data_IF_042274591546
#
_entry.id   IF_042274591546
#
_cell.length_a   1.000
_cell.length_b   1.000
_cell.length_c   1.000
_cell.angle_alpha   90.00
_cell.angle_beta   90.00
_cell.angle_gamma   90.00
#
_symmetry.space_group_name_H-M   'P 1'
#
loop_
_entity.id
_entity.type
_entity.pdbx_description
1 polymer ?
#
# COMPACT_ATOMS: atom_id res chain seq x y z
N UNK A 1 -3.07 -8.49 15.47
CA UNK A 1 -2.51 -9.23 14.90
C UNK A 1 -2.61 -9.31 13.69
N UNK A 2 -4.30 -9.58 12.93
CA UNK A 2 -4.10 -9.70 11.33
C UNK A 2 -4.17 -8.07 10.82
N UNK A 3 -4.45 -7.08 11.48
CA UNK A 3 -3.88 -5.49 10.73
C UNK A 3 -2.63 -5.41 11.45
N UNK A 4 -1.94 -5.73 12.21
CA UNK A 4 -0.72 -5.85 11.91
C UNK A 4 0.42 -6.33 10.79
N UNK A 5 0.00 -7.50 10.21
CA UNK A 5 0.49 -8.12 9.03
C UNK A 5 0.16 -7.19 7.58
N UNK A 6 -0.80 -6.75 7.98
CA UNK A 6 -1.85 -6.34 6.52
C UNK A 6 -1.03 -4.96 6.34
N UNK A 7 -0.63 -4.11 7.62
CA UNK A 7 0.05 -2.78 7.92
C UNK A 7 1.58 -2.75 7.45
N UNK A 8 2.20 -4.02 8.12
CA UNK A 8 3.38 -4.62 7.46
C UNK A 8 3.74 -4.96 5.71
N UNK A 9 2.47 -5.30 5.77
CA UNK A 9 2.58 -5.74 4.05
C UNK A 9 2.56 -4.29 3.27
N UNK A 10 1.31 -3.90 3.43
CA UNK A 10 1.27 -2.04 2.81
C UNK A 10 2.48 -1.45 2.82
N UNK A 11 3.03 -1.37 4.03
CA UNK A 11 4.28 -0.25 4.12
C UNK A 11 5.46 -0.77 3.21
N UNK A 12 5.36 -2.00 3.56
CA UNK A 12 6.82 -2.73 2.53
C UNK A 12 6.46 -2.57 1.32
N UNK A 13 5.23 -2.72 0.25
CA UNK A 13 5.20 -2.54 -1.27
C UNK A 13 5.33 -1.54 -1.05
N UNK A 14 4.54 -0.44 -0.35
CA UNK A 14 4.39 1.20 -0.57
C UNK A 14 5.59 1.50 -0.95
N UNK A 15 6.57 1.64 0.04
CA UNK A 15 8.32 1.72 0.22
C UNK A 15 8.78 1.34 -1.09
N UNK A 16 8.24 0.47 -1.49
CA UNK A 16 9.24 -0.64 -2.59
C UNK A 16 8.63 0.58 -3.85
N UNK A 17 7.52 0.59 -4.01
CA UNK A 17 6.89 1.40 -5.19
C UNK A 17 7.63 2.51 -4.95
N UNK A 18 7.81 3.29 -3.88
CA UNK A 18 8.50 4.53 -4.19
C UNK A 18 9.63 3.97 -4.66
N UNK A 19 10.72 3.96 -4.25
CA UNK A 19 11.97 3.26 -4.36
C UNK A 19 11.96 3.26 -5.85
N UNK A 20 11.09 2.99 -6.76
CA UNK A 20 10.84 2.01 -8.16
C UNK A 20 10.78 3.06 -8.81
N UNK A 21 9.83 4.15 -8.30
CA UNK A 21 9.37 5.32 -8.85
C UNK A 21 10.86 6.33 -8.99
N UNK A 22 11.84 6.46 -7.40
CA UNK A 22 12.69 7.37 -7.52
C UNK A 22 14.09 6.88 -8.52
N UNK A 23 14.08 5.34 -8.79
CA UNK A 23 14.75 4.97 -9.51
C UNK A 23 14.58 5.04 -11.06
N UNK A 24 13.42 5.00 -11.48
CA UNK A 24 12.98 5.71 -12.64
C UNK A 24 13.45 7.14 -13.29
N UNK A 25 13.65 7.94 -12.22
CA UNK A 25 13.93 9.69 -12.29
C UNK A 25 13.14 10.03 -13.14
N UNK A 26 11.68 10.14 -13.61
CA UNK A 26 10.80 10.81 -14.47
C UNK A 26 10.10 11.85 -14.26
N UNK A 27 10.36 12.97 -14.90
CA UNK A 27 9.51 14.31 -14.60
C UNK A 27 7.59 13.95 -14.53
N UNK A 28 7.46 14.38 -13.49
CA UNK A 28 5.81 14.45 -13.88
C UNK A 28 5.35 13.77 -12.75
N UNK A 29 6.07 12.48 -11.90
CA UNK A 29 5.61 11.47 -10.89
C UNK A 29 5.45 12.34 -9.36
N UNK A 30 5.62 13.82 -9.68
CA UNK A 30 5.75 14.25 -7.88
C UNK A 30 4.48 14.45 -7.09
N UNK A 31 2.83 14.26 -8.30
CA UNK A 31 1.96 13.73 -7.37
C UNK A 31 1.99 12.23 -6.96
N UNK A 32 2.54 11.12 -7.66
CA UNK A 32 2.36 9.92 -7.07
C UNK A 32 2.99 9.58 -6.14
N UNK A 33 4.32 10.58 -6.16
CA UNK A 33 5.76 10.58 -4.99
C UNK A 33 4.45 10.71 -3.64
N UNK A 34 4.14 12.35 -3.68
CA UNK A 34 3.25 12.82 -2.77
C UNK A 34 2.49 12.01 -2.12
N UNK A 35 1.08 10.98 -2.96
CA UNK A 35 0.27 10.47 -2.41
C UNK A 35 1.04 9.60 -2.08
N UNK A 36 1.56 8.53 -2.46
CA UNK A 36 2.43 7.27 -1.45
C UNK A 36 2.88 7.64 -0.04
N UNK A 37 3.42 8.74 -0.03
CA UNK A 37 4.25 9.20 0.95
C UNK A 37 3.13 9.63 2.05
N UNK A 38 1.97 9.68 1.58
CA UNK A 38 1.05 10.15 2.26
C UNK A 38 0.43 8.90 3.01
N UNK A 39 0.38 8.14 2.44
CA UNK A 39 -0.26 6.45 2.74
C UNK A 39 0.81 6.25 3.96
N UNK A 40 1.71 6.26 3.46
CA UNK A 40 3.32 5.38 4.11
C UNK A 40 2.58 6.22 5.49
N UNK A 41 2.62 7.72 5.39
CA UNK A 41 2.62 8.54 7.20
C UNK A 41 1.12 8.09 7.59
N UNK A 42 0.43 7.40 7.14
CA UNK A 42 -0.86 7.18 7.54
C UNK A 42 -0.26 5.88 8.69
N UNK A 43 0.01 4.73 7.63
CA UNK A 43 0.53 3.33 8.40
C UNK A 43 1.95 3.71 9.49
N UNK A 44 2.20 4.37 9.19
CA UNK A 44 3.52 4.77 10.43
C UNK A 44 2.67 4.96 11.93
N UNK A 45 1.20 5.99 11.25
CA UNK A 45 0.70 5.72 12.87
C UNK A 45 -0.13 4.86 13.34
N UNK A 46 -0.32 3.62 12.73
CA UNK A 46 -1.17 2.41 12.83
C UNK A 46 -2.61 2.96 12.12
N UNK A 47 -2.69 3.52 11.39
CA UNK A 47 -4.06 3.75 10.49
C UNK A 47 -4.07 3.28 9.29
N UNK A 48 -4.61 2.24 8.91
CA UNK A 48 -5.16 1.88 7.36
C UNK A 48 -6.05 2.81 6.77
N UNK A 49 -5.45 2.68 4.95
CA UNK A 49 -6.37 2.90 4.41
C UNK A 49 -7.83 2.74 4.45
N UNK A 50 -8.63 4.29 3.97
CA UNK A 50 -10.03 3.93 3.76
C UNK A 50 -10.39 2.64 2.82
N UNK A 51 -11.37 2.24 3.35
CA UNK A 51 -12.29 0.78 2.79
C UNK A 51 -11.79 0.95 0.72
N UNK A 52 -12.00 1.89 0.09
CA UNK A 52 -11.61 2.20 -1.39
C UNK A 52 -10.47 2.11 -1.47
N UNK A 53 -9.51 3.19 -0.75
CA UNK A 53 -8.06 3.24 -1.11
C UNK A 53 -7.42 1.52 -0.87
N UNK A 54 -8.11 0.85 0.44
CA UNK A 54 -7.24 -0.01 0.81
C UNK A 54 -7.51 -1.43 -0.47
N UNK A 55 -9.03 -1.51 -0.80
CA UNK A 55 -9.11 -2.15 -2.13
C UNK A 55 -8.42 -2.02 -3.55
N UNK A 56 -8.66 -1.03 -3.75
CA UNK A 56 -7.58 -0.47 -4.81
C UNK A 56 -5.99 -0.98 -4.71
N UNK A 57 -5.63 -0.76 -3.51
CA UNK A 57 -4.30 -1.49 -2.90
C UNK A 57 -3.76 -2.75 -2.94
N UNK A 58 -5.04 -3.33 -3.03
CA UNK A 58 -4.91 -5.06 -2.48
C UNK A 58 -5.46 -5.76 -3.89
N UNK A 59 -5.70 -5.03 -4.40
CA UNK A 59 -5.99 -5.44 -5.70
C UNK A 59 -4.81 -5.48 -6.55
N UNK A 60 -4.21 -4.10 -6.55
CA UNK A 60 -2.94 -3.77 -7.06
C UNK A 60 -1.70 -4.95 -6.51
N UNK A 61 -1.81 -5.16 -5.72
CA UNK A 61 -0.84 -6.32 -4.71
C UNK A 61 -1.34 -7.59 -4.89
N UNK A 62 -2.10 -8.21 -5.39
CA UNK A 62 -2.94 -9.56 -5.71
C UNK A 62 -2.14 -10.53 -6.13
N UNK A 63 -1.29 -10.27 -6.90
CA UNK A 63 -0.35 -11.09 -7.66
C UNK A 63 1.27 -11.56 -6.61
N UNK A 64 1.22 -10.59 -5.65
CA UNK A 64 2.33 -10.63 -4.54
C UNK A 64 2.71 -12.03 -4.21
N UNK A 65 3.65 -12.75 -3.89
CA UNK A 65 3.60 -13.84 -3.21
C UNK A 65 3.37 -13.41 -1.64
N UNK A 66 3.82 -12.14 -0.75
CA UNK A 66 3.34 -12.08 0.58
C UNK A 66 2.00 -11.75 0.36
N UNK A 67 0.99 -11.17 -0.33
CA UNK A 67 -0.39 -11.56 -0.29
C UNK A 67 -1.11 -12.18 0.14
N UNK A 68 -1.80 -12.22 1.11
CA UNK A 68 -2.56 -13.08 1.62
C UNK A 68 -4.21 -12.40 0.88
N UNK A 69 -5.13 -13.87 0.37
CA UNK A 69 -6.29 -13.57 -0.09
C UNK A 69 -7.52 -12.91 1.43
N UNK A 70 -7.08 -13.70 2.37
CA UNK A 70 -7.98 -12.91 3.74
C UNK A 70 -8.00 -11.58 3.87
N UNK A 71 -6.83 -11.00 3.49
CA UNK A 71 -7.03 -9.19 3.94
C UNK A 71 -8.63 -8.61 2.89
N UNK A 72 -8.33 -9.26 1.79
CA UNK A 72 -10.01 -8.85 0.89
C UNK A 72 -10.88 -9.37 1.00
N UNK A 73 -10.98 -10.95 1.61
CA UNK A 73 -12.13 -11.36 1.79
C UNK A 73 -12.38 -10.09 2.70
N UNK A 74 -12.01 -9.52 4.06
CA UNK A 74 -12.39 -8.43 4.67
C UNK A 74 -12.92 -7.59 5.10
N UNK A 75 -12.71 -6.99 3.23
CA UNK A 75 -13.72 -5.71 2.88
C UNK A 75 -14.59 -6.37 2.18
N UNK A 76 -15.33 -7.44 2.25
CA UNK A 76 -15.95 -7.91 1.27
C UNK A 76 -17.25 -8.47 2.65
N UNK A 77 -16.99 -9.13 3.23
CA UNK A 77 -17.73 -9.05 4.76
C UNK A 77 -18.09 -7.58 4.83
#
# INVERSE_FOLDING_TARGET
>A
MADDDLLDFLTDRLTEDLARIWARGRPGMAVQVAAIDALLRRLAAGRLPDRGELRLLLYGYGAHPAYEPRWTERLLA
#
